data_IF_619376081299
#
_entry.id   IF_619376081299
#
_cell.length_a   1.000
_cell.length_b   1.000
_cell.length_c   1.000
_cell.angle_alpha   90.00
_cell.angle_beta   90.00
_cell.angle_gamma   90.00
#
_symmetry.space_group_name_H-M   'P 1'
#
loop_
_entity.id
_entity.type
_entity.pdbx_description
1 polymer ?
#
# COMPACT_ATOMS: atom_id res chain seq x y z
N UNK A 1 5.92 -1.02 17.58
CA UNK A 1 5.29 -0.49 17.56
C UNK A 1 4.33 -0.03 16.75
N UNK A 2 2.52 -0.35 17.05
CA UNK A 2 1.69 -0.71 15.93
C UNK A 2 1.05 0.87 15.51
N UNK A 3 0.82 0.63 14.10
CA UNK A 3 0.32 2.04 13.43
C UNK A 3 -0.72 2.04 12.71
N UNK A 4 -2.15 2.88 12.59
CA UNK A 4 -3.24 2.85 12.26
C UNK A 4 -2.84 3.59 10.68
N UNK A 5 -2.90 3.55 9.61
CA UNK A 5 -3.07 4.19 8.42
C UNK A 5 -4.05 4.40 7.91
N UNK A 6 -4.96 5.80 8.03
CA UNK A 6 -6.60 5.83 7.19
C UNK A 6 -6.30 5.60 6.06
N UNK A 7 -7.29 4.37 5.12
CA UNK A 7 -7.44 4.41 3.48
C UNK A 7 -8.08 5.37 3.48
N UNK A 8 -7.80 5.73 2.01
CA UNK A 8 -8.92 6.34 1.34
C UNK A 8 -10.12 6.02 0.67
N UNK A 9 -11.38 6.33 0.64
CA UNK A 9 -12.59 5.10 0.34
C UNK A 9 -11.98 4.76 -1.19
N UNK A 10 -11.22 5.18 -2.08
CA UNK A 10 -10.32 4.92 -3.42
C UNK A 10 -10.33 3.30 -3.11
N UNK A 11 -9.14 3.61 -2.27
CA UNK A 11 -8.18 2.24 -1.52
C UNK A 11 -9.17 1.23 -0.90
N UNK A 12 -9.77 1.54 -0.13
CA UNK A 12 -10.57 0.61 0.68
C UNK A 12 -11.55 -0.45 -0.46
N UNK A 13 -12.42 0.55 -1.32
CA UNK A 13 -12.90 -0.05 -2.25
C UNK A 13 -12.38 -1.07 -3.28
N UNK A 14 -10.86 -0.61 -4.09
CA UNK A 14 -10.47 -1.91 -4.48
C UNK A 14 -9.52 -2.78 -3.65
N UNK A 15 -9.33 -2.43 -2.04
CA UNK A 15 -8.62 -4.00 -1.69
C UNK A 15 -10.06 -4.55 -1.26
N UNK A 16 -11.34 -4.35 -1.42
CA UNK A 16 -12.48 -5.23 -1.43
C UNK A 16 -12.57 -6.04 -2.75
N UNK A 17 -12.85 -5.11 -3.68
CA UNK A 17 -13.08 -6.08 -4.73
C UNK A 17 -12.03 -6.76 -4.68
N UNK A 18 -10.83 -6.80 -4.86
CA UNK A 18 -9.04 -7.50 -4.81
C UNK A 18 -9.95 -8.74 -3.69
N UNK A 19 -9.96 -8.98 -2.48
CA UNK A 19 -10.61 -9.78 -1.63
C UNK A 19 -11.60 -10.59 -2.59
N UNK A 20 -13.17 -10.29 -2.71
CA UNK A 20 -13.58 -10.64 -3.54
C UNK A 20 -13.54 -11.56 -4.40
N UNK A 21 -12.68 -10.95 -4.96
CA UNK A 21 -11.90 -11.32 -6.09
C UNK A 21 -11.14 -13.24 -5.82
N UNK A 22 -10.64 -13.51 -4.67
CA UNK A 22 -9.84 -14.60 -4.63
C UNK A 22 -10.90 -15.58 -4.17
N UNK A 23 -10.31 -16.92 -5.20
CA UNK A 23 -10.97 -18.24 -5.30
C UNK A 23 -10.70 -19.04 -3.73
N UNK A 24 -9.78 -18.69 -3.19
CA UNK A 24 -9.53 -19.22 -1.97
C UNK A 24 -9.03 -18.11 -0.59
N UNK A 25 -9.67 -18.63 0.22
CA UNK A 25 -8.94 -17.59 1.95
C UNK A 25 -7.56 -17.86 2.01
N UNK A 26 -7.24 -16.27 2.32
CA UNK A 26 -5.30 -16.69 2.67
C UNK A 26 -5.28 -15.66 3.68
N UNK A 27 -4.36 -16.30 4.80
CA UNK A 27 -3.90 -15.62 5.91
C UNK A 27 -3.62 -13.86 5.20
N UNK A 28 -2.94 -13.67 4.41
CA UNK A 28 -1.97 -12.68 3.86
C UNK A 28 -2.95 -12.27 2.97
N UNK A 29 -3.33 -10.84 3.15
CA UNK A 29 -4.15 -10.22 2.35
C UNK A 29 -3.40 -9.86 0.68
N UNK A 30 -2.14 -9.60 0.11
CA UNK A 30 -2.17 -10.03 -0.96
C UNK A 30 -1.39 -11.71 -1.48
N UNK A 31 -1.66 -11.82 -2.43
CA UNK A 31 -1.48 -12.93 -2.75
C UNK A 31 -0.84 -13.71 -4.31
N UNK A 32 0.13 -13.97 -4.50
CA UNK A 32 0.43 -14.65 -5.80
C UNK A 32 -0.74 -15.71 -6.56
N UNK A 33 -0.62 -15.79 -7.89
CA UNK A 33 -1.38 -16.63 -8.31
C UNK A 33 -0.70 -17.70 -8.67
N UNK A 34 -0.09 -18.55 -7.47
CA UNK A 34 -0.11 -19.31 -6.55
C UNK A 34 -0.67 -19.91 -5.13
N UNK A 35 -1.26 -19.02 -4.53
CA UNK A 35 -2.11 -18.34 -3.74
C UNK A 35 -0.97 -18.01 -2.25
N UNK A 36 0.25 -18.06 -2.34
CA UNK A 36 1.14 -17.49 -1.90
C UNK A 36 1.31 -15.97 -1.67
N UNK A 37 1.83 -15.57 0.04
CA UNK A 37 1.81 -14.22 0.47
C UNK A 37 2.93 -13.29 -0.56
N UNK A 38 2.62 -12.65 -1.26
CA UNK A 38 3.43 -11.76 -2.10
C UNK A 38 4.88 -11.04 -1.66
N UNK A 39 6.06 -11.40 -2.27
CA UNK A 39 6.93 -11.11 -1.44
C UNK A 39 7.76 -9.64 -2.05
N UNK A 40 8.51 -9.04 -1.06
CA UNK A 40 9.15 -7.44 -1.92
C UNK A 40 8.97 -7.59 -3.37
N UNK A 41 10.19 -8.39 -3.48
CA UNK A 41 10.59 -8.55 -5.16
C UNK A 41 9.68 -8.63 -6.09
N UNK A 42 8.21 -8.83 -5.63
CA UNK A 42 7.43 -9.34 -6.49
C UNK A 42 6.69 -7.93 -6.56
N UNK A 43 6.44 -7.30 -5.39
CA UNK A 43 5.74 -5.67 -5.84
C UNK A 43 6.59 -4.73 -6.55
N UNK A 44 8.02 -4.97 -6.55
CA UNK A 44 9.14 -4.49 -7.45
C UNK A 44 9.00 -4.47 -8.89
N UNK A 45 8.83 -5.88 -8.91
CA UNK A 45 8.77 -6.55 -10.54
C UNK A 45 6.96 -5.85 -10.86
N UNK A 46 6.29 -5.91 -10.23
CA UNK A 46 5.19 -5.63 -10.81
C UNK A 46 4.73 -3.72 -11.23
N UNK A 47 5.58 -3.26 -9.77
CA UNK A 47 5.56 -1.51 -10.14
C UNK A 47 7.08 -1.22 -12.00
N UNK A 48 7.56 -2.46 -11.49
CA UNK A 48 8.94 -1.33 -12.76
C UNK A 48 7.78 -1.51 -13.77
N UNK A 49 6.92 -2.34 -13.89
CA UNK A 49 6.26 -2.66 -15.17
C UNK A 49 5.55 -1.24 -15.72
N UNK A 50 5.60 -0.19 -14.59
CA UNK A 50 4.67 1.60 -14.57
C UNK A 50 6.13 2.44 -14.48
N UNK A 51 7.37 1.59 -14.57
CA UNK A 51 8.77 2.57 -14.26
C UNK A 51 8.18 3.28 -12.69
N UNK A 52 8.32 2.39 -11.63
CA UNK A 52 7.68 3.44 -10.38
C UNK A 52 8.42 2.41 -9.01
N UNK A 53 8.82 2.40 -8.14
CA UNK A 53 9.31 1.41 -6.80
C UNK A 53 8.74 2.29 -5.78
N UNK A 54 8.53 1.12 -4.95
CA UNK A 54 7.81 1.38 -3.54
C UNK A 54 8.28 2.51 -2.66
N UNK A 55 9.51 2.99 -3.02
CA UNK A 55 9.88 3.92 -1.96
C UNK A 55 9.84 5.12 -2.37
N UNK A 56 9.08 5.44 -3.90
CA UNK A 56 8.76 6.57 -4.84
C UNK A 56 7.70 6.89 -4.71
N UNK A 57 6.80 5.69 -4.42
CA UNK A 57 5.38 6.03 -3.67
C UNK A 57 5.14 6.25 -2.61
N UNK A 58 5.43 6.25 -1.61
CA UNK A 58 6.16 6.14 -0.40
C UNK A 58 6.04 7.63 -0.02
N UNK A 59 7.28 7.93 -1.14
CA UNK A 59 7.92 9.69 -1.09
C UNK A 59 6.69 10.69 -1.46
N UNK A 60 6.43 9.97 -2.60
CA UNK A 60 4.78 10.49 -3.03
C UNK A 60 4.16 10.89 -2.39
N UNK A 61 3.43 9.76 -1.42
CA UNK A 61 2.19 9.68 -0.13
C UNK A 61 2.93 10.58 1.01
N UNK A 62 3.53 10.98 1.03
CA UNK A 62 4.16 11.74 2.03
C UNK A 62 3.82 13.61 1.70
N UNK A 63 4.50 13.68 0.34
CA UNK A 63 4.88 14.65 -0.30
C UNK A 63 3.28 15.14 -0.16
N UNK A 64 2.55 14.25 -0.86
CA UNK A 64 0.89 14.94 -1.04
C UNK A 64 0.01 14.97 0.37
N UNK A 65 0.56 14.61 1.41
CA UNK A 65 -0.13 14.98 2.61
C UNK A 65 0.63 16.15 2.91
N UNK A 66 1.65 16.77 3.05
CA UNK A 66 2.57 17.82 3.15
C UNK A 66 1.77 18.64 2.06
N UNK A 67 1.65 18.85 0.77
CA UNK A 67 1.07 19.59 0.11
C UNK A 67 0.05 20.27 0.08
N UNK A 68 -1.33 19.08 1.22
CA UNK A 68 -2.58 19.45 1.28
C UNK A 68 -2.29 20.13 2.85
N UNK A 69 -1.27 20.42 3.26
CA UNK A 69 -1.05 21.30 5.13
C UNK A 69 -1.29 20.62 5.70
N UNK A 70 -1.23 19.05 5.95
CA UNK A 70 -1.17 18.17 7.14
C UNK A 70 -0.28 18.40 7.69
N UNK A 71 0.01 18.36 9.16
CA UNK A 71 1.46 19.01 9.85
C UNK A 71 2.35 18.14 9.96
N UNK A 72 3.68 18.35 9.50
CA UNK A 72 5.01 17.20 9.41
C UNK A 72 4.72 16.36 10.58
N UNK A 73 4.45 16.45 11.51
CA UNK A 73 4.02 15.27 12.60
C UNK A 73 3.08 14.18 12.44
N UNK A 74 2.06 14.99 12.26
CA UNK A 74 1.23 13.65 11.44
C UNK A 74 1.66 12.90 10.44
N UNK A 75 2.17 13.69 9.43
CA UNK A 75 3.05 12.81 8.39
C UNK A 75 4.07 11.98 8.67
N UNK A 76 5.10 12.23 9.52
CA UNK A 76 6.21 11.14 10.42
C UNK A 76 5.60 10.33 10.77
N UNK A 77 4.56 10.14 12.01
CA UNK A 77 3.48 9.64 11.90
C UNK A 77 2.74 8.43 10.99
N UNK A 78 2.32 8.67 10.47
CA UNK A 78 2.01 7.76 9.13
C UNK A 78 2.91 7.07 8.40
N UNK A 79 3.72 8.16 7.83
CA UNK A 79 5.08 7.03 7.43
C UNK A 79 5.97 6.02 8.75
N UNK A 80 5.70 5.95 10.06
CA UNK A 80 6.23 5.24 10.79
C UNK A 80 7.83 5.94 11.24
N UNK A 81 7.96 7.28 11.07
CA UNK A 81 9.36 7.76 11.93
C UNK A 81 9.28 8.32 13.05
#
# INVERSE_FOLDING_TARGET
>A
MDRVIPLSKAASKSISIYRESLKKNSEALFVSSVNQRVTPRTVEYMLNKYDVHPHKLRHTFCQNLFDNRIHIETVSKLAGH
#
